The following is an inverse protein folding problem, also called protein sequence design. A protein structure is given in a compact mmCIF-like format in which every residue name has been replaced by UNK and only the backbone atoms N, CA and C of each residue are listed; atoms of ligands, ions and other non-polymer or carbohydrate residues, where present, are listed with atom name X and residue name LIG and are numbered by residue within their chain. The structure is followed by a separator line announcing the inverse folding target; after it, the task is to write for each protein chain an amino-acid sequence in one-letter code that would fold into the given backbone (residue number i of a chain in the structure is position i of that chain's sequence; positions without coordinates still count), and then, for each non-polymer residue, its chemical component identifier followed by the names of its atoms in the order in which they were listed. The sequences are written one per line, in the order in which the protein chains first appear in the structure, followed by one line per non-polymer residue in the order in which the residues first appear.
data_IF_450203472598
#
_entry.id   IF_450203472598
#
_cell.length_a   1.000
_cell.length_b   1.000
_cell.length_c   1.000
_cell.angle_alpha   90.00
_cell.angle_beta   90.00
_cell.angle_gamma   90.00
#
_symmetry.space_group_name_H-M   'P 1'
#
loop_
_entity.id
_entity.type
_entity.pdbx_description
1 polymer ?
#
# COMPACT_ATOMS: atom_id res chain seq x y z
N UNK A 1 20.44 20.49 13.49
CA UNK A 1 19.83 20.01 12.27
C UNK A 1 18.73 18.66 11.88
N UNK A 2 17.69 19.37 11.59
CA UNK A 2 16.85 18.42 11.95
C UNK A 2 16.55 16.84 10.67
N UNK A 3 16.46 15.83 10.94
CA UNK A 3 16.58 14.97 10.03
C UNK A 3 15.22 14.83 9.70
N UNK A 4 14.87 15.54 8.31
CA UNK A 4 13.27 15.69 7.91
C UNK A 4 13.50 14.07 6.86
N UNK A 5 14.52 13.13 6.60
CA UNK A 5 14.77 11.86 5.95
C UNK A 5 14.13 10.92 6.63
N UNK A 6 14.51 10.82 7.58
CA UNK A 6 14.88 9.43 8.43
C UNK A 6 12.95 9.46 9.19
N UNK A 7 13.00 10.74 9.85
CA UNK A 7 11.45 10.60 10.82
C UNK A 7 10.72 12.16 10.44
N UNK A 8 10.16 12.17 8.92
CA UNK A 8 9.08 13.03 8.91
C UNK A 8 7.95 12.88 10.00
N UNK A 9 7.30 13.99 10.49
CA UNK A 9 6.86 14.23 12.19
C UNK A 9 4.84 13.90 11.01
N UNK A 10 4.54 13.77 10.10
CA UNK A 10 3.34 13.55 9.57
C UNK A 10 2.78 12.21 9.29
N UNK A 11 3.55 10.90 9.82
CA UNK A 11 2.76 10.16 9.35
C UNK A 11 2.23 9.23 10.37
N UNK A 12 2.23 9.52 11.99
CA UNK A 12 2.27 8.82 13.20
C UNK A 12 1.47 9.46 14.01
N UNK A 13 0.47 10.13 13.65
CA UNK A 13 -0.32 10.53 15.22
C UNK A 13 -1.69 9.62 14.69
N UNK A 14 -1.79 8.32 15.50
CA UNK A 14 -2.77 7.82 15.66
C UNK A 14 -2.84 6.29 15.92
N UNK A 15 -1.79 5.92 15.50
CA UNK A 15 -1.86 4.27 15.82
C UNK A 15 -2.27 3.45 14.64
N UNK A 16 -2.95 4.25 13.67
CA UNK A 16 -3.57 3.72 12.61
C UNK A 16 -2.64 4.13 10.95
N UNK A 17 -2.00 2.44 10.68
CA UNK A 17 -1.85 2.39 9.13
C UNK A 17 -2.25 3.38 8.32
N UNK A 18 -1.48 3.70 7.58
CA UNK A 18 -1.92 4.76 6.44
C UNK A 18 -2.90 3.83 5.10
N UNK A 19 -2.60 2.63 5.44
CA UNK A 19 -3.01 1.86 4.59
C UNK A 19 -4.38 1.67 4.64
N UNK A 20 -4.10 1.58 6.03
CA UNK A 20 -5.91 1.21 6.86
C UNK A 20 -6.40 2.64 6.52
N UNK A 21 -6.40 3.41 6.59
CA UNK A 21 -7.07 4.54 6.55
C UNK A 21 -7.71 5.43 5.10
N UNK A 22 -6.59 4.73 4.01
CA UNK A 22 -7.05 4.96 2.69
C UNK A 22 -7.86 4.21 2.36
N UNK A 23 -7.82 2.54 2.52
CA UNK A 23 -8.74 1.76 2.33
C UNK A 23 -10.38 2.12 3.23
N UNK A 24 -10.21 2.54 4.45
CA UNK A 24 -11.22 2.72 4.98
C UNK A 24 -12.24 3.99 3.87
N UNK A 25 -11.15 4.98 3.50
CA UNK A 25 -12.02 6.32 3.19
C UNK A 25 -12.02 5.76 1.30
N UNK A 26 -12.37 4.43 0.46
CA UNK A 26 -12.00 4.43 -0.82
C UNK A 26 -13.68 3.38 -0.72
N UNK A 27 -14.23 3.07 -1.87
CA UNK A 27 -14.51 2.22 -2.27
C UNK A 27 -13.66 0.45 -2.63
N UNK A 28 -14.46 -0.23 -2.32
CA UNK A 28 -13.34 -1.49 -3.03
C UNK A 28 -12.93 -1.62 -4.17
N UNK A 29 -13.84 -0.90 -5.17
CA UNK A 29 -13.18 -1.18 -6.57
C UNK A 29 -12.19 0.44 -6.44
N UNK A 30 -12.28 1.45 -6.27
CA UNK A 30 -11.33 2.65 -5.96
C UNK A 30 -9.82 1.85 -4.99
N UNK A 31 -9.75 1.20 -4.15
CA UNK A 31 -8.99 0.86 -3.32
C UNK A 31 -8.18 -0.46 -4.09
N UNK A 32 -9.14 -1.13 -4.95
CA UNK A 32 -8.57 -2.37 -5.89
C UNK A 32 -7.60 -1.33 -7.22
N UNK A 33 -8.04 -0.75 -7.44
CA UNK A 33 -7.24 0.41 -8.56
C UNK A 33 -6.54 1.44 -7.90
N UNK A 34 -6.57 1.69 -6.48
CA UNK A 34 -5.24 1.61 -5.80
C UNK A 34 -3.74 1.06 -5.58
N UNK A 35 -4.73 -0.04 -5.30
CA UNK A 35 -3.33 -1.46 -5.04
C UNK A 35 -2.75 -1.83 -6.31
N UNK A 36 -3.41 -1.57 -7.75
CA UNK A 36 -3.42 -1.78 -8.84
C UNK A 36 -1.85 -0.64 -9.30
N UNK A 37 -2.50 0.50 -9.13
CA UNK A 37 -1.57 1.45 -9.44
C UNK A 37 -0.65 1.15 -8.74
N UNK A 38 -0.10 1.29 -7.20
CA UNK A 38 0.98 1.02 -6.22
C UNK A 38 2.06 0.10 -7.22
N UNK A 39 1.27 -1.50 -7.73
CA UNK A 39 2.28 -2.55 -7.75
C UNK A 39 2.99 -1.72 -9.65
N UNK A 40 1.78 -1.20 -9.88
CA UNK A 40 2.88 -0.90 -11.57
C UNK A 40 3.59 0.34 -11.10
N UNK A 41 3.62 1.13 -10.52
CA UNK A 41 4.31 2.30 -9.54
C UNK A 41 5.79 1.34 -9.49
N UNK A 42 5.36 0.54 -8.51
CA UNK A 42 6.87 0.05 -7.96
C UNK A 42 7.28 -1.06 -8.88
N UNK A 43 6.90 -1.79 -9.76
CA UNK A 43 7.39 -2.58 -10.74
C UNK A 43 8.28 -1.55 -11.79
N UNK A 44 7.67 -0.73 -12.38
CA UNK A 44 8.11 0.45 -13.29
C UNK A 44 9.73 0.96 -12.09
N UNK A 45 9.43 1.28 -11.45
CA UNK A 45 10.11 1.82 -10.39
C UNK A 45 11.56 1.13 -10.01
N UNK A 46 11.58 -0.32 -10.02
CA UNK A 46 12.33 -1.35 -10.09
C UNK A 46 14.21 -0.40 -10.86
N UNK A 47 13.43 -0.79 -11.85
CA UNK A 47 14.47 -0.73 -13.38
C UNK A 47 14.80 0.97 -13.02
N UNK A 48 14.12 1.83 -12.35
CA UNK A 48 15.33 3.05 -12.28
C UNK A 48 16.25 3.13 -10.77
N UNK A 49 15.48 3.06 -9.60
CA UNK A 49 15.41 3.31 -8.75
C UNK A 49 16.13 2.30 -7.43
N UNK A 50 15.18 1.37 -7.15
CA UNK A 50 15.64 0.71 -5.24
C UNK A 50 15.67 -0.87 -5.80
N UNK A 51 15.50 -1.56 -7.24
CA UNK A 51 15.32 -2.49 -8.13
C UNK A 51 14.43 -3.46 -7.14
N UNK A 52 15.00 -4.79 -6.48
CA UNK A 52 14.45 -5.86 -6.37
C UNK A 52 13.62 -5.35 -4.72
N UNK A 53 13.64 -4.20 -3.88
CA UNK A 53 12.83 -3.79 -3.08
C UNK A 53 11.40 -3.44 -3.45
N UNK A 54 11.82 -2.33 -4.49
CA UNK A 54 10.40 -2.19 -5.28
C UNK A 54 9.59 -3.27 -5.87
N UNK A 55 10.01 -4.56 -6.03
CA UNK A 55 9.54 -5.11 -6.46
C UNK A 55 8.92 -6.03 -4.89
N UNK A 56 9.53 -6.16 -3.94
CA UNK A 56 9.21 -6.88 -2.90
C UNK A 56 7.67 -5.37 -2.40
N UNK A 57 8.06 -4.62 -2.27
CA UNK A 57 7.05 -3.17 -2.58
C UNK A 57 5.50 -3.88 -3.62
N UNK A 58 5.86 -4.03 -4.31
CA UNK A 58 4.77 -4.55 -5.23
C UNK A 58 3.75 -5.92 -4.85
N UNK A 59 4.91 -6.57 -4.87
CA UNK A 59 4.04 -7.80 -4.00
C UNK A 59 3.26 -7.49 -2.94
N UNK A 60 4.02 -7.13 -1.87
CA UNK A 60 3.55 -6.68 -0.70
C UNK A 60 1.73 -6.35 -0.96
N UNK A 61 1.67 -5.63 -1.19
CA UNK A 61 0.69 -4.47 -1.83
C UNK A 61 -0.17 -5.94 -2.79
N UNK A 62 -0.30 -6.57 -3.24
CA UNK A 62 -1.25 -7.46 -4.00
C UNK A 62 -1.25 -8.25 -3.26
N UNK A 63 -0.24 -9.28 -2.76
CA UNK A 63 -0.61 -10.09 -1.39
C UNK A 63 -1.46 -9.67 -0.26
N UNK A 64 -1.41 -8.42 0.39
CA UNK A 64 -2.15 -7.78 1.19
C UNK A 64 -3.33 -7.67 0.97
N UNK A 65 -4.01 -7.18 -0.26
CA UNK A 65 -5.25 -7.47 -1.31
C UNK A 65 -5.89 -8.69 -1.36
N UNK A 66 -5.11 -9.78 -1.72
CA UNK A 66 -5.44 -11.10 -1.67
C UNK A 66 -5.56 -11.86 -0.35
N UNK A 67 -5.03 -11.52 0.68
CA UNK A 67 -5.59 -12.22 1.43
C UNK A 67 -6.52 -11.29 2.46
N UNK A 68 -6.95 -10.32 2.07
CA UNK A 68 -8.39 -9.70 2.49
C UNK A 68 -9.22 -10.34 2.04
N UNK A 69 -9.18 -9.90 0.69
CA UNK A 69 -10.06 -11.20 0.27
C UNK A 69 -10.44 -12.26 0.49
N UNK A 70 -9.50 -13.06 0.50
CA UNK A 70 -9.94 -14.65 1.66
C UNK A 70 -10.76 -14.72 2.66
N UNK A 71 -10.41 -13.20 3.10
CA UNK A 71 -11.75 -13.26 4.92
C UNK A 71 -13.32 -13.53 3.98
N UNK A 72 -13.86 -14.57 4.91
CA UNK A 72 -14.78 -15.38 4.62
C UNK A 72 -16.18 -13.82 4.22
N UNK A 73 -15.91 -12.96 5.21
CA UNK A 73 -16.66 -11.74 5.52
C UNK A 73 -17.40 -11.24 4.85
N UNK A 74 -16.06 -10.67 3.14
CA UNK A 74 -16.59 -9.94 2.12
C UNK A 74 -17.27 -10.66 0.80
N UNK A 75 -17.72 -12.08 1.24
CA UNK A 75 -17.95 -12.86 -0.08
C UNK A 75 -19.43 -12.52 -0.44
N UNK A 76 -20.36 -11.46 0.60
CA UNK A 76 -21.69 -11.64 0.34
C UNK A 76 -22.25 -10.21 -0.15
N UNK A 77 -20.87 -9.45 -0.46
CA UNK A 77 -21.65 -7.62 -1.11
C UNK A 77 -21.55 -7.68 -2.29
#
# INVERSE_FOLDING_TARGET
MSDQVNHPSHYNAGGIECIEAIRAALTPEEFRGFVKGNAIKYCWRSNHKNGDEDIKKAAWYINDYLKQKSNPEERNQ
#
